data_IF_152450267434
#
_entry.id   IF_152450267434
#
_cell.length_a   1.000
_cell.length_b   1.000
_cell.length_c   1.000
_cell.angle_alpha   90.00
_cell.angle_beta   90.00
_cell.angle_gamma   90.00
#
_symmetry.space_group_name_H-M   'P 1'
#
loop_
_entity.id
_entity.type
_entity.pdbx_description
1 polymer ?
#
# COMPACT_ATOMS: atom_id res chain seq x y z
N UNK A 1 7.41 8.83 13.76
CA UNK A 1 6.55 8.77 13.10
C UNK A 1 6.87 8.77 11.90
N UNK A 2 5.80 7.79 10.87
CA UNK A 2 6.69 7.20 9.36
C UNK A 2 6.54 8.06 8.33
N UNK A 3 6.77 7.81 7.20
CA UNK A 3 7.33 8.49 6.16
C UNK A 3 6.02 8.60 5.50
N UNK A 4 4.83 8.09 5.55
CA UNK A 4 3.75 7.83 5.04
C UNK A 4 2.46 8.78 6.11
N UNK A 5 3.07 9.11 7.43
CA UNK A 5 1.59 9.80 8.40
C UNK A 5 0.54 10.09 7.91
N UNK A 6 1.28 11.45 7.32
CA UNK A 6 0.11 12.69 6.70
C UNK A 6 -0.69 12.09 5.20
N UNK A 7 -0.20 11.44 4.71
CA UNK A 7 -1.09 10.63 3.66
C UNK A 7 -2.15 9.48 4.36
N UNK A 8 -1.54 8.67 4.75
CA UNK A 8 -2.49 7.98 5.80
C UNK A 8 -3.83 8.78 6.88
N UNK A 9 -3.08 10.00 6.89
CA UNK A 9 -4.48 10.71 7.95
C UNK A 9 -5.47 11.23 6.69
N UNK A 10 -4.83 12.01 5.86
CA UNK A 10 -5.84 11.94 4.46
C UNK A 10 -6.45 11.23 3.97
N UNK A 11 -6.11 10.16 3.71
CA UNK A 11 -6.84 8.95 3.51
C UNK A 11 -7.86 8.17 4.61
N UNK A 12 -8.04 8.69 5.61
CA UNK A 12 -8.54 7.80 6.72
C UNK A 12 -9.90 9.53 6.50
N UNK A 13 -9.26 10.15 6.25
CA UNK A 13 -10.24 11.33 5.81
C UNK A 13 -10.93 11.64 4.18
N UNK A 14 -11.21 10.09 3.94
CA UNK A 14 -11.53 10.12 2.57
C UNK A 14 -10.93 10.80 1.38
N UNK A 15 -9.95 11.07 1.78
CA UNK A 15 -9.04 12.35 0.66
C UNK A 15 -8.22 10.87 -0.38
N UNK A 16 -8.15 11.82 -1.47
CA UNK A 16 -7.28 10.97 -2.43
C UNK A 16 -6.09 11.47 -2.56
N UNK A 17 -4.68 10.57 -2.46
CA UNK A 17 -3.28 11.41 -1.79
C UNK A 17 -2.30 10.79 -3.46
N UNK A 18 -1.61 11.90 -3.40
CA UNK A 18 -0.44 11.49 -4.24
C UNK A 18 0.94 11.54 -3.15
N UNK A 19 1.89 10.88 -4.06
CA UNK A 19 3.12 10.98 -3.44
C UNK A 19 4.18 9.97 -4.24
N UNK A 20 5.58 10.16 -4.03
CA UNK A 20 6.88 9.83 -4.43
C UNK A 20 7.38 8.68 -3.44
N UNK A 21 7.34 8.08 -3.61
CA UNK A 21 7.66 6.79 -2.43
C UNK A 21 8.94 6.80 -3.07
N UNK A 22 10.18 6.32 -1.97
CA UNK A 22 11.59 5.98 -2.06
C UNK A 22 11.63 4.75 -2.22
N UNK A 23 12.84 3.96 -2.72
CA UNK A 23 13.54 2.82 -2.23
C UNK A 23 13.25 1.79 -3.63
N UNK A 24 13.58 0.60 -3.56
CA UNK A 24 14.21 -0.43 -4.59
C UNK A 24 12.89 -1.95 -4.40
N UNK A 25 11.96 -2.02 -3.02
CA UNK A 25 11.41 -2.64 -2.75
C UNK A 25 10.24 -3.42 -3.71
N UNK A 26 9.73 -2.19 -4.58
CA UNK A 26 8.55 -2.20 -5.64
C UNK A 26 8.63 -1.84 -6.91
N UNK A 27 10.40 -2.02 -7.38
CA UNK A 27 10.97 -2.00 -8.68
C UNK A 27 10.55 -3.04 -9.76
N UNK A 28 10.11 -2.43 -10.77
CA UNK A 28 9.32 -3.07 -11.85
C UNK A 28 7.84 -3.12 -11.69
N UNK A 29 7.00 -2.35 -10.63
CA UNK A 29 6.34 -2.13 -10.37
C UNK A 29 5.68 -0.63 -10.16
N UNK A 30 6.62 0.03 -8.88
CA UNK A 30 6.76 1.18 -8.76
C UNK A 30 7.96 1.86 -8.59
N UNK A 31 8.99 2.05 -9.37
CA UNK A 31 10.23 2.80 -9.34
C UNK A 31 10.23 3.97 -8.41
N UNK A 32 11.66 4.14 -8.04
CA UNK A 32 12.03 5.00 -6.83
C UNK A 32 11.55 5.88 -7.33
N UNK A 33 10.70 7.09 -6.31
CA UNK A 33 10.68 8.53 -6.81
C UNK A 33 9.38 8.89 -7.80
N UNK A 34 9.04 7.44 -8.29
CA UNK A 34 7.79 7.83 -9.31
C UNK A 34 6.65 7.87 -9.01
N UNK A 35 5.45 8.77 -9.54
CA UNK A 35 4.58 9.80 -8.76
C UNK A 35 3.06 8.78 -8.39
N UNK A 36 2.79 8.68 -7.97
CA UNK A 36 1.85 7.51 -7.37
C UNK A 36 0.50 7.93 -6.58
N UNK A 37 -0.37 7.47 -7.24
CA UNK A 37 -2.17 8.21 -6.71
C UNK A 37 -2.70 6.88 -5.79
N UNK A 38 -2.72 7.43 -4.53
CA UNK A 38 -3.46 6.42 -3.58
C UNK A 38 -5.18 6.64 -3.43
N UNK A 39 -6.06 5.78 -3.66
CA UNK A 39 -7.28 6.09 -2.98
C UNK A 39 -7.47 5.26 -1.60
N UNK A 40 -8.75 6.37 -0.75
CA UNK A 40 -9.45 5.59 0.11
C UNK A 40 -9.71 4.12 -0.09
N UNK A 41 -9.65 3.16 0.64
CA UNK A 41 -10.15 1.99 0.89
C UNK A 41 -11.36 2.30 1.21
N UNK A 42 -12.65 2.45 0.42
CA UNK A 42 -13.99 2.46 0.66
C UNK A 42 -14.89 1.00 0.68
N UNK A 43 -14.55 0.20 1.38
CA UNK A 43 -15.16 -1.20 1.66
C UNK A 43 -15.03 -2.10 0.08
N UNK A 44 -13.86 -1.35 -0.31
CA UNK A 44 -13.27 -2.13 -1.82
C UNK A 44 -13.11 -3.84 -1.71
N UNK A 45 -13.33 -4.56 -2.55
CA UNK A 45 -12.68 -6.26 -2.40
C UNK A 45 -11.02 -5.90 -2.40
N UNK A 46 -10.39 -6.05 -1.84
CA UNK A 46 -9.12 -6.14 -1.87
C UNK A 46 -8.65 -7.45 -2.54
N UNK A 47 -7.84 -7.32 -3.58
CA UNK A 47 -7.75 -8.53 -4.38
C UNK A 47 -6.37 -8.85 -4.00
N UNK A 48 -6.11 -10.03 -4.82
CA UNK A 48 -4.52 -10.74 -4.60
C UNK A 48 -4.12 -9.70 -5.98
N UNK A 49 -2.85 -9.26 -5.76
CA UNK A 49 -2.07 -8.36 -7.05
C UNK A 49 -2.61 -6.85 -6.41
N UNK A 50 -3.31 -6.67 -5.72
CA UNK A 50 -3.56 -4.82 -5.51
C UNK A 50 -2.23 -4.20 -5.14
N UNK A 51 -1.53 -3.46 -4.76
CA UNK A 51 -0.88 -2.22 -4.81
C UNK A 51 -2.01 -1.19 -3.83
N UNK A 52 -1.01 -1.77 -2.05
CA UNK A 52 -2.05 -0.94 -1.08
C UNK A 52 -0.75 -0.17 -0.27
N UNK A 53 -1.55 0.99 0.57
CA UNK A 53 -0.49 1.52 1.30
C UNK A 53 -0.74 1.40 2.97
N UNK A 54 -0.18 0.58 3.76
CA UNK A 54 -0.31 -0.12 4.73
C UNK A 54 0.78 -0.05 5.66
N UNK A 55 0.21 -0.99 6.69
CA UNK A 55 1.30 -1.03 8.20
C UNK A 55 1.50 -2.22 8.27
N UNK A 56 2.28 -2.97 8.62
CA UNK A 56 3.01 -3.94 8.74
C UNK A 56 3.86 -3.99 9.87
N UNK A 57 3.35 -4.55 11.40
CA UNK A 57 5.31 -4.50 12.69
C UNK A 57 5.07 -3.48 12.65
N UNK A 58 4.52 -2.61 12.61
CA UNK A 58 5.10 -1.06 12.90
C UNK A 58 5.15 -0.11 11.88
N UNK A 59 5.34 -0.74 10.79
CA UNK A 59 6.03 -0.33 9.64
C UNK A 59 5.24 0.06 8.23
N UNK A 60 5.40 1.20 7.41
CA UNK A 60 4.67 1.78 6.44
C UNK A 60 5.34 1.46 5.29
N UNK A 61 4.84 0.50 3.99
CA UNK A 61 4.73 0.52 3.06
C UNK A 61 3.69 0.53 2.14
N UNK A 62 4.14 0.68 0.39
CA UNK A 62 3.40 0.72 -0.73
C UNK A 62 3.62 -0.47 -1.07
N UNK A 63 3.13 -1.68 -0.63
CA UNK A 63 2.91 -2.78 -1.20
C UNK A 63 2.46 -3.80 -1.78
N UNK A 64 2.44 -5.40 -2.55
CA UNK A 64 1.08 -5.88 -2.84
C UNK A 64 0.77 -6.68 -1.77
N UNK A 65 -0.76 -6.91 -2.43
CA UNK A 65 -1.44 -8.15 -1.58
C UNK A 65 -0.94 -9.38 -2.67
N UNK A 66 -0.01 -10.35 -1.54
CA UNK A 66 0.34 -11.53 -2.24
C UNK A 66 -0.73 -13.00 -2.37
N UNK A 67 -1.54 -12.72 -1.09
CA UNK A 67 -2.81 -13.45 -1.10
C UNK A 67 -4.03 -13.11 -0.23
N UNK A 68 -4.94 -14.03 -0.08
CA UNK A 68 -6.28 -13.11 0.49
C UNK A 68 -6.69 -14.30 1.10
N UNK A 69 -7.13 -14.61 2.41
CA UNK A 69 -7.61 -15.53 3.67
C UNK A 69 -8.31 -15.21 4.43
N UNK A 70 -9.61 -14.88 3.83
CA UNK A 70 -10.79 -13.98 4.30
C UNK A 70 -10.34 -12.94 4.92
N UNK A 71 -10.96 -12.05 5.99
CA UNK A 71 -10.20 -10.72 6.53
C UNK A 71 -8.47 -10.39 5.98
N UNK A 72 -7.64 -11.61 6.27
CA UNK A 72 -6.37 -11.16 6.07
C UNK A 72 -5.90 -11.25 4.97
N UNK A 73 -4.71 -10.39 4.86
CA UNK A 73 -4.18 -9.65 3.48
C UNK A 73 -2.29 -10.10 3.87
N UNK A 74 -2.14 -10.94 2.62
CA UNK A 74 -0.93 -11.12 2.88
C UNK A 74 0.16 -9.93 1.94
N UNK A 75 0.83 -9.19 2.87
CA UNK A 75 1.71 -7.92 2.24
C UNK A 75 2.58 -8.85 2.25
N UNK A 76 3.80 -8.51 0.29
CA UNK A 76 4.95 -9.16 0.29
C UNK A 76 5.48 -7.26 -0.60
N UNK A 77 6.73 -7.44 -0.93
CA UNK A 77 7.61 -6.73 -2.02
C UNK A 77 7.33 -7.62 -3.30
N UNK A 78 7.78 -6.61 -4.54
CA UNK A 78 7.76 -7.19 -5.78
C UNK A 78 8.97 -7.90 -6.14
N UNK A 79 10.08 -8.20 -4.73
CA UNK A 79 11.17 -9.16 -4.77
C UNK A 79 11.35 -10.11 -4.32
N UNK A 80 9.99 -11.04 -3.73
CA UNK A 80 9.77 -12.09 -3.29
C UNK A 80 9.62 -12.18 -1.64
N UNK A 81 9.77 -10.90 -1.31
CA UNK A 81 10.33 -10.88 0.48
C UNK A 81 8.21 -10.30 0.75
N UNK A 82 7.77 -11.73 1.82
CA UNK A 82 6.44 -10.98 2.29
C UNK A 82 6.93 -10.49 3.73
N UNK A 83 6.21 -9.18 4.35
CA UNK A 83 6.64 -8.76 5.15
C UNK A 83 5.36 -9.02 6.18
N UNK A 84 4.33 -9.86 6.21
CA UNK A 84 3.44 -10.37 6.66
C UNK A 84 2.09 -10.18 6.76
N UNK A 85 0.95 -11.31 7.50
CA UNK A 85 0.14 -10.47 7.45
C UNK A 85 -0.82 -9.78 8.00
N UNK A 86 -2.02 -9.18 7.76
CA UNK A 86 -2.31 -8.12 8.13
C UNK A 86 -4.05 -7.93 7.91
N UNK A 87 -5.08 -7.17 9.09
CA UNK A 87 -6.44 -7.21 8.22
C UNK A 87 -6.69 -5.94 7.76
N UNK A 88 -7.74 -5.53 7.42
CA UNK A 88 -8.31 -4.72 6.78
C UNK A 88 -7.58 -3.36 7.40
N UNK A 89 -8.35 -3.12 8.70
CA UNK A 89 -7.64 -1.80 9.18
C UNK A 89 -6.18 -1.38 9.24
N UNK A 90 -5.53 -2.04 8.72
CA UNK A 90 -4.02 -2.08 8.62
C UNK A 90 -3.72 -1.43 7.26
N UNK A 91 -4.76 -1.33 6.57
CA UNK A 91 -4.75 -1.09 5.30
C UNK A 91 -5.47 0.02 4.73
N UNK A 92 -4.79 1.33 4.23
CA UNK A 92 -5.43 2.59 4.58
C UNK A 92 -5.83 3.48 3.14
N UNK A 93 -5.30 2.52 2.18
CA UNK A 93 -5.32 2.99 0.61
C UNK A 93 -4.92 2.36 -0.51
N UNK A 94 -5.69 2.00 -1.44
CA UNK A 94 -5.31 1.56 -2.55
C UNK A 94 -4.44 2.10 -3.68
N UNK A 95 -3.75 1.66 -4.38
CA UNK A 95 -2.74 2.35 -5.37
C UNK A 95 -3.82 2.37 -7.16
N UNK A 96 -4.18 3.25 -7.33
CA UNK A 96 -5.05 3.24 -8.73
C UNK A 96 -4.11 4.00 -9.91
N UNK A 97 -2.65 4.36 -9.81
CA UNK A 97 -2.46 5.53 -11.12
C UNK A 97 -0.77 5.42 -10.52
N UNK A 98 -0.11 5.31 -11.48
CA UNK A 98 1.15 5.25 -11.04
C UNK A 98 1.50 6.36 -12.81
N UNK A 99 2.21 7.46 -12.47
CA UNK A 99 2.80 8.57 -13.74
C UNK A 99 4.26 8.07 -13.96
N UNK A 100 4.92 8.50 -14.86
CA UNK A 100 5.74 8.10 -15.64
C UNK A 100 7.20 9.09 -14.84
#
# INVERSE_FOLDING_TARGET
>A
MGWASRYIEKLKNNETVRFRPRGNSMKGKIDSGQLCTVTPIQQSEISKGDIVLCKVNGNQYIHLVKAVNGNRFQIGNNRGHINGWITITSIYGKLIKIEP
#
